data_IF_328033782862
#
_entry.id   IF_328033782862
#
_cell.length_a   1.000
_cell.length_b   1.000
_cell.length_c   1.000
_cell.angle_alpha   90.00
_cell.angle_beta   90.00
_cell.angle_gamma   90.00
#
_symmetry.space_group_name_H-M   'P 1'
#
loop_
_entity.id
_entity.type
_entity.pdbx_description
1 polymer ?
#
# COMPACT_ATOMS: atom_id res chain seq x y z
N UNK A 1 -10.73 11.01 -15.90
CA UNK A 1 -11.20 9.43 -16.34
C UNK A 1 -12.20 9.06 -15.66
N UNK A 2 -13.63 8.38 -16.63
CA UNK A 2 -14.25 8.02 -16.06
C UNK A 2 -13.91 6.32 -15.71
N UNK A 3 -14.95 6.87 -14.00
CA UNK A 3 -14.53 5.18 -13.06
C UNK A 3 -15.92 4.49 -12.89
N UNK A 4 -15.51 2.86 -14.04
CA UNK A 4 -16.90 2.32 -14.13
C UNK A 4 -17.27 1.98 -12.98
N UNK A 5 -16.42 1.51 -11.71
CA UNK A 5 -17.40 1.28 -10.07
C UNK A 5 -18.19 2.66 -9.85
N UNK A 6 -17.97 3.83 -10.37
CA UNK A 6 -18.72 5.01 -9.46
C UNK A 6 -20.40 4.45 -10.39
N UNK A 7 -20.57 4.24 -11.52
CA UNK A 7 -21.46 3.86 -12.01
C UNK A 7 -22.37 2.30 -12.64
N UNK A 8 -22.16 1.71 -11.29
CA UNK A 8 -21.87 0.22 -10.74
C UNK A 8 -23.52 -0.45 -10.96
N UNK A 9 -24.23 0.73 -10.58
CA UNK A 9 -25.67 0.30 -10.59
C UNK A 9 -26.39 -0.03 -12.46
N UNK A 10 -25.31 0.59 -13.13
CA UNK A 10 -25.86 1.24 -14.71
C UNK A 10 -25.27 -0.52 -15.21
N UNK A 11 -24.31 -0.98 -14.80
CA UNK A 11 -23.42 -2.33 -15.14
C UNK A 11 -24.14 -3.79 -15.25
N UNK A 12 -23.68 -4.34 -15.94
CA UNK A 12 -24.47 -5.84 -15.70
C UNK A 12 -23.47 -6.92 -16.14
N UNK A 13 -24.04 -8.37 -15.34
CA UNK A 13 -23.34 -9.43 -15.51
C UNK A 13 -21.65 -9.27 -15.42
N UNK A 14 -21.04 -9.24 -16.55
CA UNK A 14 -19.37 -9.64 -16.55
C UNK A 14 -19.11 -8.01 -16.63
N UNK A 15 -19.68 -7.21 -16.41
CA UNK A 15 -19.12 -5.49 -16.82
C UNK A 15 -19.03 -4.97 -15.20
N UNK A 16 -19.82 -5.78 -14.35
CA UNK A 16 -20.14 -5.39 -13.02
C UNK A 16 -18.28 -5.57 -12.48
N UNK A 17 -17.95 -7.15 -12.86
CA UNK A 17 -16.72 -8.11 -11.84
C UNK A 17 -15.97 -7.35 -12.49
N UNK A 18 -15.74 -6.91 -13.81
CA UNK A 18 -14.64 -5.63 -14.59
C UNK A 18 -14.68 -4.54 -13.76
N UNK A 19 -15.52 -3.92 -13.34
CA UNK A 19 -16.04 -2.42 -12.26
C UNK A 19 -15.28 -2.62 -11.42
N UNK A 20 -15.70 -3.74 -10.53
CA UNK A 20 -15.10 -4.28 -9.17
C UNK A 20 -14.21 -4.43 -8.92
N UNK A 21 -13.10 -5.33 -10.14
CA UNK A 21 -11.53 -5.58 -10.24
C UNK A 21 -10.70 -4.51 -10.64
N UNK A 22 -11.53 -3.59 -11.15
CA UNK A 22 -10.62 -2.18 -11.77
C UNK A 22 -10.66 -1.49 -10.60
N UNK A 23 -11.49 -1.38 -9.63
CA UNK A 23 -11.86 -0.50 -8.20
C UNK A 23 -11.41 -1.22 -7.09
N UNK A 24 -10.83 -2.81 -6.94
CA UNK A 24 -10.12 -3.13 -6.47
C UNK A 24 -8.29 -2.99 -6.11
N UNK A 25 -8.21 -3.29 -7.53
CA UNK A 25 -6.52 -3.18 -8.03
C UNK A 25 -5.91 -1.59 -7.68
N UNK A 26 -6.83 -0.57 -8.48
CA UNK A 26 -6.57 0.61 -7.64
C UNK A 26 -6.53 1.03 -6.51
N UNK A 27 -7.50 0.36 -5.71
CA UNK A 27 -7.33 0.72 -4.25
C UNK A 27 -5.99 0.01 -3.66
N UNK A 28 -5.81 -1.23 -4.17
CA UNK A 28 -4.35 -2.18 -3.44
C UNK A 28 -3.53 -1.71 -3.83
N UNK A 29 -3.31 -1.00 -5.24
CA UNK A 29 -1.84 -0.59 -5.68
C UNK A 29 -1.99 1.08 -4.85
N UNK A 30 -2.69 1.55 -4.04
CA UNK A 30 -2.58 2.58 -3.36
C UNK A 30 -2.28 1.80 -2.14
N UNK A 31 -2.94 1.38 -1.58
CA UNK A 31 -2.43 0.77 -0.37
C UNK A 31 -0.52 0.35 -0.10
N UNK A 32 -0.39 -0.42 -1.66
CA UNK A 32 1.05 -0.51 -1.45
C UNK A 32 1.48 0.22 -1.87
N UNK A 33 1.59 1.34 -2.60
CA UNK A 33 2.41 2.95 -2.50
C UNK A 33 2.43 3.48 -0.84
N UNK A 34 1.33 3.39 -0.63
CA UNK A 34 1.35 4.32 1.20
C UNK A 34 2.11 3.19 2.08
N UNK A 35 1.95 1.99 1.69
CA UNK A 35 3.25 0.81 2.52
C UNK A 35 4.68 1.00 2.17
N UNK A 36 5.00 1.14 0.89
CA UNK A 36 6.19 1.35 0.49
C UNK A 36 6.50 2.98 0.72
N UNK A 37 5.51 3.64 0.60
CA UNK A 37 6.08 5.46 1.56
C UNK A 37 6.28 5.06 3.03
N UNK A 38 5.69 4.45 3.86
CA UNK A 38 5.64 4.33 5.29
C UNK A 38 6.59 3.72 5.57
N UNK A 39 7.26 2.42 4.61
CA UNK A 39 8.83 1.59 4.94
C UNK A 39 9.86 2.52 4.73
N UNK A 40 9.73 3.60 3.67
CA UNK A 40 10.25 4.25 3.19
C UNK A 40 11.08 5.52 3.63
N UNK A 41 10.26 5.83 4.70
CA UNK A 41 10.41 7.01 5.94
C UNK A 41 10.39 6.50 6.96
N UNK A 42 10.08 5.75 7.87
CA UNK A 42 9.59 4.81 8.73
C UNK A 42 10.43 3.39 9.11
N UNK A 43 10.76 2.86 8.42
CA UNK A 43 11.42 1.31 8.13
C UNK A 43 12.73 1.15 8.89
N UNK A 44 13.55 2.57 8.74
CA UNK A 44 14.89 2.90 9.68
C UNK A 44 15.00 3.72 10.63
N UNK A 45 15.93 3.15 11.72
CA UNK A 45 15.87 4.57 12.68
C UNK A 45 16.77 5.60 12.06
N UNK A 46 17.48 5.25 10.97
CA UNK A 46 18.24 6.87 10.74
C UNK A 46 17.38 7.98 9.82
N UNK A 47 16.20 7.23 9.13
CA UNK A 47 15.19 7.95 8.68
C UNK A 47 14.35 8.73 9.74
N UNK A 48 13.89 8.04 10.23
CA UNK A 48 13.29 8.29 11.52
C UNK A 48 14.16 9.39 12.42
N UNK A 49 15.09 9.60 12.44
CA UNK A 49 16.11 10.69 12.64
C UNK A 49 16.12 11.98 12.44
N UNK A 50 16.10 11.35 10.57
CA UNK A 50 16.00 12.97 10.27
C UNK A 50 14.86 13.46 10.01
N UNK A 51 13.54 12.44 10.12
CA UNK A 51 12.44 12.96 10.43
C UNK A 51 12.35 13.60 11.85
N UNK A 52 12.76 13.42 12.64
CA UNK A 52 12.37 13.94 14.01
C UNK A 52 13.53 15.24 14.42
N UNK A 53 14.58 15.31 13.63
CA UNK A 53 15.33 16.32 14.02
C UNK A 53 14.77 17.35 13.40
N UNK A 54 14.01 17.15 11.78
CA UNK A 54 13.17 18.20 11.24
C UNK A 54 12.26 18.82 11.65
N UNK A 55 11.12 17.44 12.18
CA UNK A 55 10.28 18.03 13.23
C UNK A 55 9.47 16.37 13.55
N UNK A 56 9.78 16.50 14.81
CA UNK A 56 9.02 15.03 15.41
C UNK A 56 7.24 14.89 15.28
N UNK A 57 6.88 16.23 16.00
CA UNK A 57 5.04 16.15 15.54
C UNK A 57 4.88 15.99 14.63
N UNK A 58 4.76 16.52 13.40
CA UNK A 58 5.13 16.50 12.20
C UNK A 58 5.25 15.29 11.59
N UNK A 59 6.35 14.36 12.29
CA UNK A 59 6.63 12.97 11.35
C UNK A 59 5.83 12.05 12.08
N UNK A 60 5.39 12.54 13.61
CA UNK A 60 4.29 11.38 14.19
C UNK A 60 2.98 11.12 13.55
N UNK A 61 2.55 12.33 13.10
CA UNK A 61 1.54 12.85 12.87
C UNK A 61 1.37 11.82 10.95
N UNK A 62 2.47 12.53 10.10
CA UNK A 62 2.54 11.10 9.18
C UNK A 62 2.67 9.72 9.07
N UNK A 63 3.17 9.31 10.14
CA UNK A 63 3.48 8.41 10.43
C UNK A 63 2.01 7.57 10.88
N UNK A 64 1.34 8.21 11.56
CA UNK A 64 -0.06 7.11 12.45
C UNK A 64 -0.85 7.75 11.25
N UNK A 65 -0.99 8.60 10.44
CA UNK A 65 -2.42 9.32 9.12
C UNK A 65 -1.79 7.60 8.23
N UNK A 66 -0.51 7.00 7.49
CA UNK A 66 0.26 6.71 6.74
C UNK A 66 -0.60 5.20 7.21
N UNK A 67 -0.34 5.02 8.88
CA UNK A 67 -0.20 3.75 9.32
C UNK A 67 -1.97 2.95 9.08
N UNK A 68 -2.87 3.88 9.58
CA UNK A 68 -4.07 4.05 9.82
C UNK A 68 -4.73 3.92 8.51
N UNK A 69 -4.11 4.55 7.54
CA UNK A 69 -4.96 4.56 5.90
C UNK A 69 -4.54 3.52 5.45
N UNK A 70 -3.71 2.38 5.90
CA UNK A 70 -3.39 1.27 5.80
C UNK A 70 -4.00 -0.04 6.25
N UNK A 71 -4.60 0.25 7.38
CA UNK A 71 -5.06 -0.45 8.28
C UNK A 71 -6.78 -0.19 7.59
N UNK A 72 -7.31 0.67 7.59
CA UNK A 72 -8.87 1.19 7.41
C UNK A 72 -8.95 0.49 5.60
N UNK A 73 -7.92 0.36 4.98
CA UNK A 73 -7.75 -0.11 3.36
C UNK A 73 -7.73 -0.79 3.54
N UNK A 74 -6.94 -1.78 4.11
CA UNK A 74 -6.89 -3.29 4.04
C UNK A 74 -8.32 -3.55 4.33
N UNK A 75 -8.51 -3.54 5.84
CA UNK A 75 -9.77 -3.91 6.20
C UNK A 75 -11.31 -3.58 5.85
N UNK A 76 -11.39 -2.44 4.75
CA UNK A 76 -12.22 -2.41 3.64
C UNK A 76 -12.15 -3.16 2.46
N UNK A 77 -10.70 -3.64 2.09
CA UNK A 77 -10.89 -4.26 0.89
C UNK A 77 -11.07 -6.04 1.34
N UNK A 78 -11.01 -6.17 2.69
CA UNK A 78 -11.31 -7.65 2.94
C UNK A 78 -12.72 -8.09 3.69
N UNK A 79 -13.06 -6.87 4.22
CA UNK A 79 -14.85 -6.72 4.79
C UNK A 79 -15.89 -7.64 3.78
N UNK A 80 -16.69 -7.95 4.52
CA UNK A 80 -17.93 -8.99 3.62
C UNK A 80 -18.85 -8.01 2.78
N UNK A 81 -19.20 -8.52 1.85
CA UNK A 81 -20.43 -8.21 0.69
C UNK A 81 -21.20 -7.95 1.80
N UNK A 82 -21.68 -6.85 2.59
CA UNK A 82 -22.97 -6.50 3.39
C UNK A 82 -24.10 -7.51 2.62
N UNK A 83 -25.12 -7.80 3.07
CA UNK A 83 -26.17 -8.06 2.05
C UNK A 83 -27.22 -6.82 2.35
N UNK A 84 -27.96 -6.33 1.13
CA UNK A 84 -28.37 -5.46 0.92
C UNK A 84 -29.74 -5.30 1.88
N UNK A 85 -29.38 -4.36 2.78
CA UNK A 85 -30.35 -3.18 3.20
C UNK A 85 -30.29 -1.87 3.22
N UNK A 86 -29.43 -1.66 2.39
CA UNK A 86 -29.02 -0.37 2.01
C UNK A 86 -28.64 -0.24 0.54
N UNK A 87 -28.52 0.50 -0.28
CA UNK A 87 -28.79 0.84 -1.63
C UNK A 87 -26.96 0.58 -2.21
N UNK A 88 -26.13 0.53 -0.86
CA UNK A 88 -24.52 0.83 -1.64
C UNK A 88 -24.07 -0.17 -1.28
N UNK A 89 -23.71 -1.22 -2.13
CA UNK A 89 -22.78 -2.67 -1.96
C UNK A 89 -21.39 -1.76 -2.15
N UNK A 90 -20.42 -2.60 -1.11
CA UNK A 90 -19.27 -2.29 -0.28
C UNK A 90 -18.33 -3.11 -1.83
N UNK A 91 -17.43 -2.21 -2.62
CA UNK A 91 -16.64 -2.60 -3.62
C UNK A 91 -15.46 -3.65 -2.98
N UNK A 92 -15.81 -4.56 -2.65
CA UNK A 92 -14.60 -5.70 -1.41
C UNK A 92 -14.15 -6.51 -2.66
N UNK A 93 -13.07 -7.44 -2.09
CA UNK A 93 -12.80 -9.15 -2.68
C UNK A 93 -14.06 -9.94 -2.78
N UNK A 94 -14.43 -9.47 -1.74
CA UNK A 94 -15.86 -10.46 -1.30
C UNK A 94 -16.75 -10.58 -2.45
N UNK A 95 -17.10 -9.06 -2.94
CA UNK A 95 -18.23 -8.43 -4.39
C UNK A 95 -17.40 -9.06 -5.09
N UNK A 96 -16.21 -9.27 -5.74
CA UNK A 96 -15.47 -9.44 -7.08
C UNK A 96 -15.85 -10.65 -7.04
N UNK A 97 -15.60 -11.63 -6.12
CA UNK A 97 -15.62 -13.24 -6.09
C UNK A 97 -17.01 -13.73 -6.52
N UNK A 98 -17.99 -12.57 -5.76
CA UNK A 98 -19.25 -13.33 -6.06
C UNK A 98 -19.87 -12.92 -7.25
N UNK A 99 -19.19 -11.81 -8.29
CA UNK A 99 -19.87 -11.08 -9.47
C UNK A 99 -19.52 -12.19 -10.44
N UNK A 100 -18.06 -12.63 -10.08
CA UNK A 100 -17.34 -13.65 -11.52
C UNK A 100 -17.88 -14.64 -12.20
N UNK A 101 -18.23 -14.52 -13.36
CA UNK A 101 -18.59 -15.74 -13.60
C UNK A 101 -18.57 -17.00 -13.14
N UNK A 102 -19.38 -17.68 -13.36
CA UNK A 102 -19.57 -19.25 -12.71
C UNK A 102 -18.05 -19.88 -12.76
N UNK A 103 -17.15 -19.87 -12.34
CA UNK A 103 -16.12 -19.98 -12.05
C UNK A 103 -15.67 -21.27 -11.22
N UNK A 104 -14.71 -22.42 -11.82
CA UNK A 104 -14.35 -23.87 -11.17
C UNK A 104 -13.13 -23.00 -10.20
N UNK A 105 -12.84 -22.22 -9.97
CA UNK A 105 -12.03 -21.10 -9.07
C UNK A 105 -12.73 -20.36 -7.71
N UNK A 106 -13.96 -20.11 -8.20
CA UNK A 106 -14.85 -19.27 -7.25
C UNK A 106 -14.52 -19.78 -5.83
N UNK A 107 -14.81 -21.21 -5.42
CA UNK A 107 -14.43 -21.33 -3.88
C UNK A 107 -13.02 -21.60 -3.63
N UNK A 108 -11.61 -21.91 -4.46
CA UNK A 108 -10.84 -21.54 -3.68
C UNK A 108 -10.30 -20.02 -3.31
N UNK A 109 -10.82 -19.32 -4.37
CA UNK A 109 -10.75 -17.54 -4.03
C UNK A 109 -11.38 -17.32 -2.67
N UNK A 110 -12.59 -18.02 -2.77
CA UNK A 110 -13.24 -17.52 -1.63
C UNK A 110 -12.50 -18.35 0.16
N UNK A 111 -11.69 -19.43 -0.28
CA UNK A 111 -11.28 -19.86 1.25
C UNK A 111 -9.39 -18.89 0.98
N UNK A 112 -9.30 -18.62 0.29
CA UNK A 112 -8.34 -17.76 0.45
C UNK A 112 -8.47 -16.42 1.22
N UNK A 113 -9.36 -15.65 0.60
CA UNK A 113 -9.92 -13.85 1.27
C UNK A 113 -10.36 -14.81 2.15
N UNK A 114 -10.92 -16.01 3.00
CA UNK A 114 -11.08 -16.47 3.92
C UNK A 114 -9.56 -16.41 5.03
N UNK A 115 -8.76 -17.15 4.61
CA UNK A 115 -7.25 -16.85 4.83
C UNK A 115 -6.70 -15.45 5.15
N UNK A 116 -6.76 -14.51 4.28
CA UNK A 116 -6.66 -13.35 4.22
C UNK A 116 -7.02 -12.46 4.94
N UNK A 117 -8.50 -12.93 5.39
CA UNK A 117 -9.32 -11.93 6.71
C UNK A 117 -8.87 -12.59 8.19
N UNK A 118 -8.51 -14.12 8.28
CA UNK A 118 -7.93 -14.49 9.39
C UNK A 118 -6.54 -13.31 9.68
N UNK A 119 -6.00 -13.60 8.76
CA UNK A 119 -4.27 -13.00 9.07
C UNK A 119 -4.53 -11.09 9.83
N UNK A 120 -5.54 -10.78 8.80
CA UNK A 120 -5.97 -9.38 8.71
C UNK A 120 -6.45 -9.16 10.05
N UNK A 121 -6.71 -10.05 11.25
CA UNK A 121 -7.35 -10.38 12.56
C UNK A 121 -7.10 -8.77 13.49
N UNK A 122 -5.95 -8.72 13.40
CA UNK A 122 -5.45 -7.68 14.30
C UNK A 122 -5.73 -6.49 13.71
N UNK A 123 -5.71 -6.22 12.36
CA UNK A 123 -5.78 -4.69 11.77
C UNK A 123 -7.35 -4.48 12.61
N UNK A 124 -8.21 -5.50 11.88
CA UNK A 124 -9.50 -4.79 12.21
C UNK A 124 -9.81 -4.66 13.51
N UNK A 125 -9.54 -5.44 14.63
CA UNK A 125 -9.39 -5.28 16.01
C UNK A 125 -8.71 -4.13 16.29
N UNK A 126 -7.77 -3.14 15.78
CA UNK A 126 -7.15 -1.93 15.60
C UNK A 126 -8.38 -1.05 15.43
N UNK A 127 -8.85 -1.13 14.14
CA UNK A 127 -9.85 -0.37 13.67
C UNK A 127 -11.02 -0.19 14.43
N UNK A 128 -11.58 -1.72 14.94
CA UNK A 128 -12.92 -1.09 15.62
C UNK A 128 -12.64 -0.65 16.97
N UNK A 129 -11.43 -1.08 17.38
CA UNK A 129 -11.08 -0.26 19.10
C UNK A 129 -10.52 1.18 19.16
N UNK A 130 -10.06 1.45 18.11
CA UNK A 130 -9.18 2.82 18.11
C UNK A 130 -9.23 3.91 17.08
N UNK A 131 -10.11 3.15 16.01
CA UNK A 131 -10.62 4.26 14.82
C UNK A 131 -11.48 4.38 14.34
N UNK A 132 -12.51 3.56 14.83
CA UNK A 132 -13.88 3.48 14.42
C UNK A 132 -14.85 3.96 15.72
N UNK A 133 -14.25 3.58 17.17
CA UNK A 133 -15.03 3.98 18.04
C UNK A 133 -13.79 4.16 19.10
N UNK A 134 -14.01 5.57 19.24
CA UNK A 134 -13.34 6.21 20.76
C UNK A 134 -14.21 5.65 21.69
N UNK A 135 -14.22 4.05 22.10
CA UNK A 135 -15.01 3.79 23.16
C UNK A 135 -14.25 4.17 24.83
N UNK A 136 -14.97 5.09 25.25
CA UNK A 136 -14.45 5.20 26.37
C UNK A 136 -13.94 3.80 27.38
N UNK A 137 -14.59 2.78 27.41
CA UNK A 137 -14.14 1.93 28.51
C UNK A 137 -12.41 1.12 27.60
N UNK A 138 -12.62 0.95 26.16
CA UNK A 138 -11.24 0.71 25.63
C UNK A 138 -10.14 1.74 26.43
N UNK A 139 -10.77 2.96 26.55
CA UNK A 139 -9.60 4.15 27.06
C UNK A 139 -9.28 3.58 28.36
N UNK A 140 -10.29 3.22 29.11
CA UNK A 140 -10.45 2.89 30.51
C UNK A 140 -9.42 1.62 31.02
N UNK A 141 -9.60 1.03 30.24
CA UNK A 141 -9.25 -0.68 30.25
C UNK A 141 -7.71 -0.74 30.36
N UNK A 142 -6.89 0.20 29.46
CA UNK A 142 -5.63 -0.05 29.01
C UNK A 142 -5.68 -0.70 27.86
N UNK A 143 -6.59 -0.99 26.93
CA UNK A 143 -6.81 -1.78 25.98
C UNK A 143 -5.56 -2.10 25.40
N UNK A 144 -4.53 -3.63 25.39
CA UNK A 144 -3.85 -4.47 25.15
C UNK A 144 -4.27 -4.37 23.78
N UNK A 145 -4.86 -3.38 22.52
CA UNK A 145 -5.02 -3.72 21.45
C UNK A 145 -3.84 -4.42 20.59
N UNK A 146 -3.65 -5.74 20.13
CA UNK A 146 -2.50 -6.26 19.71
C UNK A 146 -1.57 -5.59 19.21
N UNK A 147 -0.98 -4.93 19.47
CA UNK A 147 -0.09 -4.89 18.36
C UNK A 147 0.41 -5.21 17.29
N UNK A 148 0.23 -4.22 15.49
CA UNK A 148 0.34 -4.72 14.86
C UNK A 148 1.67 -4.22 14.27
N UNK A 149 2.32 -5.46 13.96
CA UNK A 149 3.40 -5.35 12.93
C UNK A 149 3.27 -5.38 11.56
N UNK A 150 4.34 -4.10 11.58
CA UNK A 150 4.37 -3.13 10.14
C UNK A 150 4.66 -4.12 8.75
N UNK A 151 5.64 -5.24 9.10
CA UNK A 151 5.55 -6.14 8.43
C UNK A 151 5.12 -7.50 7.75
N UNK A 152 3.57 -7.21 9.09
CA UNK A 152 2.53 -8.15 8.53
C UNK A 152 1.56 -7.15 7.89
N UNK A 153 1.27 -5.76 7.98
CA UNK A 153 0.68 -5.25 6.84
C UNK A 153 1.51 -5.10 4.81
N UNK A 154 2.67 -5.66 4.99
CA UNK A 154 2.95 -5.70 3.57
C UNK A 154 3.12 -7.27 3.52
N UNK A 155 3.03 -7.82 4.43
CA UNK A 155 2.98 -9.45 4.00
C UNK A 155 1.41 -9.89 3.62
N UNK A 156 -0.08 -8.85 4.42
CA UNK A 156 -1.01 -9.21 4.10
C UNK A 156 -1.30 -8.44 2.47
N UNK A 157 -0.36 -7.39 2.02
CA UNK A 157 -0.95 -6.51 0.81
C UNK A 157 -0.20 -7.20 -0.11
N UNK A 158 0.77 -8.00 -0.01
CA UNK A 158 1.57 -9.23 -1.12
C UNK A 158 0.77 -9.93 -1.29
N UNK A 159 -0.03 -10.75 -0.80
CA UNK A 159 -1.15 -11.81 -0.47
C UNK A 159 -2.36 -11.28 -1.10
N UNK A 160 -2.75 -9.84 -0.90
CA UNK A 160 -3.61 -9.57 -1.57
C UNK A 160 -3.29 -8.99 -3.25
N UNK A 161 -2.51 -8.99 -3.29
CA UNK A 161 -1.85 -8.53 -4.53
C UNK A 161 -1.39 -9.74 -5.84
N UNK A 162 -1.12 -11.51 -5.00
CA UNK A 162 -1.26 -12.26 -5.47
C UNK A 162 -3.01 -12.62 -5.91
N UNK A 163 -3.39 -12.63 -4.67
CA UNK A 163 -4.74 -13.57 -4.59
C UNK A 163 -5.77 -12.17 -6.13
N UNK A 164 -5.45 -10.98 -6.52
CA UNK A 164 -5.71 -9.99 -7.14
C UNK A 164 -5.01 -10.61 -8.94
N UNK A 165 -3.93 -10.82 -8.96
CA UNK A 165 -3.08 -11.28 -10.05
C UNK A 165 -4.26 -12.54 -10.88
N UNK A 166 -3.90 -13.59 -9.77
CA UNK A 166 -4.59 -14.57 -10.05
C UNK A 166 -6.19 -14.61 -10.54
N UNK A 167 -7.02 -14.01 -9.60
CA UNK A 167 -8.30 -13.69 -10.38
C UNK A 167 -7.78 -13.17 -11.98
N UNK A 168 -7.13 -11.75 -12.03
CA UNK A 168 -7.26 -11.47 -13.43
C UNK A 168 -6.56 -12.07 -14.63
N UNK A 169 -5.70 -13.02 -14.10
CA UNK A 169 -5.03 -14.02 -15.08
C UNK A 169 -5.98 -15.46 -15.30
N UNK A 170 -6.89 -15.40 -14.16
CA UNK A 170 -8.32 -16.68 -14.78
C UNK A 170 -9.00 -15.95 -15.29
N UNK A 171 -9.98 -14.92 -14.61
CA UNK A 171 -11.43 -14.42 -15.66
C UNK A 171 -11.26 -13.35 -16.31
N UNK A 172 -10.09 -12.90 -16.12
CA UNK A 172 -9.68 -11.02 -17.43
C UNK A 172 -8.85 -11.44 -18.21
N UNK A 173 -7.97 -12.92 -18.66
CA UNK A 173 -6.77 -12.59 -19.30
C UNK A 173 -5.86 -11.80 -19.34
N UNK A 174 -5.50 -11.22 -17.93
CA UNK A 174 -5.16 -9.51 -18.12
C UNK A 174 -3.83 -10.50 -16.79
N UNK A 175 -2.37 -9.89 -17.35
CA UNK A 175 -1.68 -10.12 -16.44
C UNK A 175 -1.12 -8.73 -16.21
N UNK A 176 -1.59 -8.63 -14.12
CA UNK A 176 -1.52 -7.50 -13.60
C UNK A 176 -0.10 -7.36 -12.81
N UNK A 177 0.09 -6.07 -13.11
CA UNK A 177 1.05 -5.45 -12.54
C UNK A 177 0.97 -4.78 -11.13
N UNK A 178 0.78 -5.31 -9.89
CA UNK A 178 0.12 -4.69 -8.90
C UNK A 178 1.20 -3.60 -8.09
N UNK A 179 2.14 -3.67 -8.06
CA UNK A 179 3.68 -3.09 -7.17
C UNK A 179 3.54 -1.69 -7.68
N UNK A 180 3.43 -0.41 -6.64
CA UNK A 180 4.11 0.82 -7.17
C UNK A 180 5.48 0.84 -7.73
N UNK A 181 5.61 2.03 -9.45
CA UNK A 181 6.66 2.39 -9.81
C UNK A 181 8.23 2.09 -8.83
N UNK A 182 8.97 2.20 -9.34
CA UNK A 182 10.50 1.97 -8.78
C UNK A 182 10.90 3.71 -8.26
N UNK A 183 10.16 3.97 -7.86
CA UNK A 183 10.37 5.31 -8.07
C UNK A 183 10.29 5.90 -6.93
N UNK A 184 11.38 6.01 -5.55
CA UNK A 184 11.27 6.19 -4.50
C UNK A 184 11.37 8.10 -4.06
N UNK A 185 10.20 8.28 -4.25
CA UNK A 185 10.01 9.48 -3.80
C UNK A 185 10.34 10.38 -2.22
N UNK A 186 9.99 8.91 -1.97
CA UNK A 186 10.41 9.08 0.01
C UNK A 186 11.67 9.47 0.20
N UNK A 187 12.18 8.29 -0.37
CA UNK A 187 13.79 8.53 -0.55
C UNK A 187 14.69 10.16 -0.76
N UNK A 188 13.57 10.84 -1.79
CA UNK A 188 14.24 11.99 -2.26
C UNK A 188 13.89 12.57 -1.49
N UNK A 189 12.53 13.16 -0.86
CA UNK A 189 12.13 13.90 0.27
C UNK A 189 13.13 13.81 1.62
N UNK A 190 13.74 12.58 2.23
CA UNK A 190 14.43 12.48 3.06
C UNK A 190 15.87 13.06 2.67
N UNK A 191 16.75 12.66 1.35
CA UNK A 191 17.78 13.48 1.12
C UNK A 191 17.70 14.73 1.04
N UNK A 192 16.33 15.52 0.69
CA UNK A 192 16.14 16.74 0.59
C UNK A 192 16.12 17.47 2.09
N UNK A 193 15.33 16.44 3.18
CA UNK A 193 15.32 17.22 4.85
C UNK A 193 17.21 17.30 4.68
N UNK A 194 17.83 16.48 4.92
CA UNK A 194 19.06 15.88 5.65
C UNK A 194 19.97 17.45 4.72
N UNK A 195 20.01 16.99 3.60
CA UNK A 195 21.19 17.89 2.59
C UNK A 195 20.67 19.48 2.59
N UNK A 196 19.10 19.68 2.80
CA UNK A 196 18.26 21.16 2.26
C UNK A 196 18.88 20.92 0.67
N UNK A 197 17.94 21.46 -0.17
CA UNK A 197 17.24 21.25 -1.78
C UNK A 197 18.41 22.01 -2.51
N UNK A 198 19.58 23.16 -2.11
CA UNK A 198 20.33 23.71 -2.64
C UNK A 198 21.84 22.58 -2.79
N UNK A 199 21.85 21.95 -1.73
CA UNK A 199 22.86 21.21 -1.58
C UNK A 199 23.06 19.86 -1.88
N UNK A 200 21.18 19.26 -2.00
CA UNK A 200 21.12 18.61 -2.84
C UNK A 200 21.16 18.65 -4.67
N UNK A 201 20.93 20.09 -5.50
CA UNK A 201 20.83 20.26 -6.34
C UNK A 201 22.42 19.91 -6.90
N UNK A 202 23.67 20.78 -5.75
CA UNK A 202 24.86 20.12 -6.01
C UNK A 202 25.80 19.07 -6.25
N UNK A 203 25.02 18.19 -5.19
CA UNK A 203 25.34 16.75 -5.74
C UNK A 203 24.94 16.30 -6.80
N UNK A 204 24.28 16.48 -7.51
CA UNK A 204 23.22 16.03 -8.41
C UNK A 204 24.10 16.62 -9.60
N UNK A 205 24.41 17.73 -9.57
CA UNK A 205 25.37 18.74 -10.44
C UNK A 205 27.02 18.12 -10.70
N UNK A 206 27.20 18.04 -9.58
CA UNK A 206 28.57 17.74 -9.45
C UNK A 206 28.97 15.88 -9.91
N UNK A 207 28.03 15.07 -9.90
CA UNK A 207 27.92 13.96 -10.15
C UNK A 207 27.94 13.65 -12.25
N UNK A 208 27.21 14.76 -12.53
CA UNK A 208 26.76 14.63 -13.63
C UNK A 208 27.95 15.28 -14.76
N UNK A 209 28.80 16.13 -14.02
CA UNK A 209 29.80 17.13 -14.09
C UNK A 209 30.66 15.61 -13.90
N UNK A 210 31.41 15.04 -13.08
CA UNK A 210 32.31 13.87 -13.40
C UNK A 210 31.65 12.77 -13.85
N UNK A 211 30.73 12.53 -14.36
CA UNK A 211 30.36 11.76 -15.76
C UNK A 211 30.28 12.12 -16.86
N UNK A 212 30.27 13.36 -17.35
CA UNK A 212 30.76 14.09 -18.70
C UNK A 212 32.17 13.90 -18.50
N UNK A 213 32.70 15.00 -17.37
CA UNK A 213 34.65 14.89 -17.63
C UNK A 213 35.18 13.27 -17.39
N UNK A 214 34.76 12.14 -17.08
CA UNK A 214 35.20 10.55 -16.91
C UNK A 214 34.07 9.68 -17.25
N UNK A 215 33.78 9.48 -18.78
CA UNK A 215 32.39 8.67 -19.12
C UNK A 215 32.90 7.34 -18.04
N UNK A 216 32.32 6.42 -17.43
CA UNK A 216 32.46 5.09 -16.65
C UNK A 216 32.26 4.17 -18.07
N UNK A 217 33.52 3.14 -17.55
CA UNK A 217 33.74 2.15 -19.00
C UNK A 217 33.10 1.08 -17.92
N UNK A 218 31.57 0.75 -18.21
CA UNK A 218 30.93 -0.61 -17.84
C UNK A 218 28.81 0.33 -17.33
N UNK A 219 28.89 -0.05 -16.30
CA UNK A 219 27.44 -0.20 -16.04
C UNK A 219 27.77 1.48 -15.36
N UNK A 220 26.70 2.13 -15.82
CA UNK A 220 26.29 3.68 -15.55
C UNK A 220 26.36 3.95 -13.61
N UNK A 221 26.64 4.31 -13.34
CA UNK A 221 26.03 4.97 -11.79
C UNK A 221 25.51 5.22 -11.97
N UNK A 222 24.59 5.51 -10.87
CA UNK A 222 23.41 6.35 -10.40
C UNK A 222 23.91 7.53 -9.77
N UNK A 223 23.33 8.81 -9.38
CA UNK A 223 23.51 9.54 -8.49
C UNK A 223 23.11 9.16 -7.13
N UNK A 224 22.29 8.30 -7.09
CA UNK A 224 21.60 7.41 -5.62
C UNK A 224 22.92 7.38 -4.78
N UNK A 225 23.98 7.10 -6.02
CA UNK A 225 25.10 5.91 -5.54
C UNK A 225 26.28 6.54 -4.36
N UNK A 226 26.13 8.09 -4.24
CA UNK A 226 26.70 9.19 -4.03
C UNK A 226 26.35 8.87 -2.34
N UNK A 227 24.64 8.12 -2.22
CA UNK A 227 24.43 8.54 -0.76
C UNK A 227 24.58 7.16 0.03
N UNK A 228 24.49 7.23 1.42
CA UNK A 228 24.86 5.72 2.21
C UNK A 228 23.49 5.20 2.09
N UNK A 229 23.87 3.57 1.93
CA UNK A 229 23.31 2.41 1.21
C UNK A 229 21.55 2.37 2.40
N UNK A 230 21.72 3.26 3.61
CA UNK A 230 20.26 3.64 3.98
C UNK A 230 19.10 4.76 3.68
N UNK A 231 19.96 5.27 3.18
CA UNK A 231 19.04 6.72 1.99
C UNK A 231 19.21 6.28 0.86
N UNK A 232 19.42 5.05 0.33
CA UNK A 232 18.89 4.51 -1.02
C UNK A 232 17.74 4.03 -1.05
N UNK A 233 16.69 3.72 -2.17
CA UNK A 233 15.93 2.55 -2.60
C UNK A 233 16.29 1.56 -1.96
N UNK A 234 15.21 0.87 -1.40
CA UNK A 234 15.74 -0.77 -0.59
C UNK A 234 15.55 -1.52 -2.15
N UNK A 235 15.55 -2.51 -2.41
CA UNK A 235 15.49 -3.55 -3.18
C UNK A 235 14.06 -4.38 -2.91
N UNK A 236 13.08 -4.06 -3.83
CA UNK A 236 11.91 -4.76 -3.36
C UNK A 236 12.12 -6.26 -3.48
N UNK A 237 11.67 -7.08 -2.99
CA UNK A 237 11.42 -8.81 -2.28
C UNK A 237 11.15 -9.26 -3.89
N UNK A 238 11.83 -9.85 -4.37
CA UNK A 238 11.51 -10.93 -5.80
C UNK A 238 9.92 -11.46 -5.52
#
# INVERSE_FOLDING_TARGET
>A
MDRPWEHIDDLEGADISKAVAAYCHVSLAHLMMQDRIYDGLFGDARRIGILNEASGPVAKVIQDTLFDANVLGICRLLDPAKPSRRPSRNLTFALLIDTLPTSDNRQAYGAELQMLRDRARSLRDRRDKHLAHTDVDALRNGAQVGWVDPRGIRAILLRMGDLLARIHQAEFQIHLIVWPPDDHHEIDFLRSLLLGNDARKAVRAAFVQRFVDTPPQGALPQPEDDFPAWLQPRPEPD
#
